data_IF_678875143720
#
_entry.id   IF_678875143720
#
_cell.length_a   1.000
_cell.length_b   1.000
_cell.length_c   1.000
_cell.angle_alpha   90.00
_cell.angle_beta   90.00
_cell.angle_gamma   90.00
#
_symmetry.space_group_name_H-M   'P 1'
#
loop_
_entity.id
_entity.type
_entity.pdbx_description
1 polymer ?
#
# COMPACT_ATOMS: atom_id res chain seq x y z
N UNK A 1 18.87 12.79 8.53
CA UNK A 1 17.98 12.04 8.00
C UNK A 1 17.54 10.62 7.15
N UNK A 2 18.54 10.51 6.79
CA UNK A 2 18.93 9.22 5.89
C UNK A 2 18.63 8.01 6.82
N UNK A 3 19.54 7.85 7.90
CA UNK A 3 19.39 6.67 9.02
C UNK A 3 18.04 6.62 9.14
N UNK A 4 17.42 7.62 9.79
CA UNK A 4 16.04 6.97 9.90
C UNK A 4 14.73 6.63 8.93
N UNK A 5 15.16 7.03 7.65
CA UNK A 5 14.43 6.76 6.68
C UNK A 5 14.75 4.96 6.19
N UNK A 6 15.93 4.81 6.30
CA UNK A 6 16.69 3.79 6.34
C UNK A 6 16.25 2.78 7.11
N UNK A 7 16.29 3.08 8.80
CA UNK A 7 15.88 2.07 9.67
C UNK A 7 13.87 2.03 9.16
N UNK A 8 13.35 3.21 8.95
CA UNK A 8 12.08 2.97 8.50
C UNK A 8 11.58 1.92 7.20
N UNK A 9 12.23 1.73 6.49
CA UNK A 9 12.09 1.01 5.47
C UNK A 9 13.15 -0.51 5.53
N UNK A 10 14.03 -1.03 6.77
CA UNK A 10 14.20 -2.40 6.80
C UNK A 10 13.30 -3.04 7.97
N UNK A 11 12.41 -1.80 8.26
CA UNK A 11 11.08 -2.33 9.19
C UNK A 11 9.66 -2.82 8.44
N UNK A 12 9.95 -3.04 6.61
CA UNK A 12 8.79 -2.60 6.27
C UNK A 12 8.98 -3.79 4.60
N UNK A 13 8.87 -4.96 4.46
CA UNK A 13 8.24 -5.61 3.21
C UNK A 13 7.25 -5.28 2.93
N UNK A 14 7.40 -5.44 1.15
CA UNK A 14 6.38 -5.80 0.73
C UNK A 14 6.08 -6.59 -0.85
N UNK A 15 5.27 -7.20 -0.75
CA UNK A 15 5.02 -8.36 -2.19
C UNK A 15 4.06 -7.53 -3.06
N UNK A 16 4.46 -7.40 -4.00
CA UNK A 16 3.04 -7.49 -5.29
C UNK A 16 2.47 -8.44 -6.17
N UNK A 17 1.79 -8.82 -6.02
CA UNK A 17 1.51 -9.86 -7.16
C UNK A 17 -0.08 -8.64 -8.59
N UNK A 18 1.19 -8.23 -9.74
CA UNK A 18 0.35 -7.48 -10.36
C UNK A 18 -0.95 -7.97 -11.12
N UNK A 19 -0.95 -9.00 -11.38
CA UNK A 19 -1.92 -10.21 -12.00
C UNK A 19 -3.17 -10.03 -11.89
N UNK A 20 -2.98 -10.18 -9.95
CA UNK A 20 -4.14 -10.25 -9.19
C UNK A 20 -5.03 -9.11 -8.82
N UNK A 21 -3.85 -7.80 -9.14
CA UNK A 21 -3.88 -6.70 -8.75
C UNK A 21 -3.98 -6.47 -6.79
N UNK A 22 -2.88 -7.28 -5.72
CA UNK A 22 -2.47 -7.43 -4.51
C UNK A 22 -1.70 -7.27 -4.22
N UNK A 23 -1.41 -6.79 -3.04
CA UNK A 23 -0.01 -6.45 -2.44
C UNK A 23 -0.09 -6.79 -1.34
N UNK A 24 1.16 -7.32 -0.57
CA UNK A 24 1.22 -7.79 1.00
C UNK A 24 1.89 -6.55 1.18
N UNK A 25 2.08 -6.25 2.54
CA UNK A 25 2.69 -5.36 3.29
C UNK A 25 2.90 -5.74 4.50
N UNK A 26 4.19 -6.22 5.21
CA UNK A 26 4.52 -6.71 6.50
C UNK A 26 5.44 -4.98 7.22
N UNK A 27 4.97 -5.03 8.53
CA UNK A 27 5.37 -4.34 9.07
C UNK A 27 6.08 -3.89 10.51
N UNK A 28 7.40 -3.73 10.74
CA UNK A 28 7.97 -3.92 12.47
C UNK A 28 7.59 -2.53 12.95
N UNK A 29 6.43 -2.01 13.43
CA UNK A 29 6.19 -0.77 14.38
C UNK A 29 7.65 -0.51 15.23
N UNK A 30 8.24 0.64 14.91
CA UNK A 30 9.15 0.65 16.09
C UNK A 30 8.65 0.80 17.59
N UNK A 31 9.16 0.00 17.99
CA UNK A 31 8.99 -0.79 19.76
C UNK A 31 7.74 -2.05 19.44
N UNK A 32 7.46 -2.58 18.36
CA UNK A 32 6.86 -3.69 18.29
C UNK A 32 8.16 -4.86 18.14
N UNK A 33 8.10 -6.21 18.82
CA UNK A 33 8.76 -7.14 18.59
C UNK A 33 8.83 -8.25 17.55
N UNK A 34 6.74 -7.72 17.43
CA UNK A 34 6.16 -8.63 16.06
C UNK A 34 5.42 -7.82 15.18
N UNK A 35 5.42 -8.52 13.74
CA UNK A 35 5.57 -7.52 12.53
C UNK A 35 3.66 -7.26 12.63
N UNK A 36 3.04 -6.52 12.09
CA UNK A 36 1.99 -6.58 11.34
C UNK A 36 1.69 -6.93 10.01
N UNK A 37 0.71 -7.57 9.45
CA UNK A 37 0.77 -7.82 8.26
C UNK A 37 -0.17 -7.54 7.88
N UNK A 38 -0.43 -6.91 6.56
CA UNK A 38 -1.40 -6.08 5.52
C UNK A 38 -1.78 -6.85 4.59
N UNK A 39 -3.04 -6.95 3.40
CA UNK A 39 -3.49 -7.57 2.73
C UNK A 39 -4.11 -6.70 1.92
N UNK A 40 -3.88 -6.10 1.13
CA UNK A 40 -4.35 -4.62 0.03
C UNK A 40 -4.52 -5.34 -1.63
N UNK A 41 -6.01 -5.05 -1.99
CA UNK A 41 -6.42 -5.11 -2.92
C UNK A 41 -6.44 -3.65 -3.63
N UNK A 42 -5.84 -3.38 -4.74
CA UNK A 42 -5.20 -1.99 -5.30
C UNK A 42 -6.13 -2.56 -7.05
N UNK A 43 -6.46 -1.08 -7.55
CA UNK A 43 -6.77 -1.00 -9.05
C UNK A 43 -5.70 0.24 -9.64
N UNK A 44 -5.66 0.38 -10.83
CA UNK A 44 -5.06 1.38 -11.42
C UNK A 44 -6.09 1.75 -12.85
N UNK A 45 -6.37 2.97 -12.58
CA UNK A 45 -7.81 3.74 -13.23
C UNK A 45 -6.99 4.46 -14.06
N UNK A 46 -7.03 4.99 -15.42
CA UNK A 46 -6.75 5.96 -16.37
C UNK A 46 -8.20 6.98 -16.91
N UNK A 47 -7.69 7.77 -16.00
CA UNK A 47 -8.84 9.24 -16.45
C UNK A 47 -7.95 10.05 -17.31
N UNK A 48 -8.22 10.22 -18.52
CA UNK A 48 -7.81 11.13 -19.16
C UNK A 48 -5.62 10.61 -19.22
N UNK A 49 -5.34 12.23 -19.20
CA UNK A 49 -4.44 12.42 -18.60
C UNK A 49 -3.83 12.20 -17.51
N UNK A 50 -4.16 11.50 -16.98
CA UNK A 50 -4.12 11.02 -14.97
C UNK A 50 -4.19 9.40 -14.99
N UNK A 51 -3.36 8.83 -14.26
CA UNK A 51 -3.17 7.15 -13.89
C UNK A 51 -3.43 7.70 -12.22
N UNK A 52 -4.14 6.88 -11.96
CA UNK A 52 -4.45 6.67 -10.29
C UNK A 52 -4.70 5.36 -9.52
N UNK A 53 -3.95 5.37 -8.57
CA UNK A 53 -3.80 4.30 -8.04
C UNK A 53 -4.72 4.18 -6.70
N UNK A 54 -6.33 3.04 -6.91
CA UNK A 54 -7.26 2.82 -6.15
C UNK A 54 -6.49 1.64 -5.18
N UNK A 55 -6.82 1.84 -3.46
CA UNK A 55 -6.98 1.06 -2.49
C UNK A 55 -8.31 0.68 -2.62
N UNK A 56 -8.73 -0.85 -2.73
CA UNK A 56 -10.44 -0.99 -2.74
C UNK A 56 -10.50 -1.70 -1.24
N UNK A 57 -9.87 -2.58 -0.86
CA UNK A 57 -10.10 -3.30 0.26
C UNK A 57 -8.66 -3.34 1.00
N UNK A 58 -8.22 -3.15 2.22
CA UNK A 58 -7.36 -3.76 2.91
C UNK A 58 -8.05 -5.06 4.17
N UNK A 59 -6.75 -5.71 4.61
CA UNK A 59 -7.10 -6.52 5.74
C UNK A 59 -5.88 -6.76 6.51
N UNK A 60 -5.94 -6.73 8.07
CA UNK A 60 -4.77 -6.98 8.75
C UNK A 60 -4.88 -8.49 9.52
N UNK A 61 -3.62 -8.97 9.78
CA UNK A 61 -3.65 -10.18 10.80
C UNK A 61 -4.10 -9.87 12.12
N UNK A 62 -3.56 -8.80 12.43
CA UNK A 62 -4.41 -7.98 13.71
C UNK A 62 -5.80 -7.55 14.09
N UNK A 63 -6.85 -8.02 14.57
CA UNK A 63 -8.06 -7.62 14.74
C UNK A 63 -8.18 -5.89 14.80
N UNK A 64 -7.78 -5.60 15.47
CA UNK A 64 -7.62 -4.02 16.54
C UNK A 64 -6.99 -3.22 15.05
N UNK A 65 -6.17 -3.55 14.29
CA UNK A 65 -5.54 -2.84 13.41
C UNK A 65 -6.45 -3.51 11.99
N UNK A 66 -7.11 -4.15 11.93
CA UNK A 66 -8.12 -4.23 10.93
C UNK A 66 -9.37 -3.66 10.87
N UNK A 67 -10.09 -3.58 12.21
CA UNK A 67 -11.01 -2.47 12.42
C UNK A 67 -10.73 -1.01 12.48
N UNK A 68 -9.51 -0.79 12.76
CA UNK A 68 -9.18 0.83 12.57
C UNK A 68 -9.04 1.11 11.14
N UNK A 69 -8.11 -0.18 10.44
CA UNK A 69 -7.91 0.53 8.90
C UNK A 69 -9.25 0.20 7.59
N UNK A 70 -10.26 -0.60 8.69
CA UNK A 70 -11.50 -0.41 7.87
C UNK A 70 -12.27 0.66 7.76
N UNK A 71 -12.25 1.66 9.28
CA UNK A 71 -12.89 2.93 9.22
C UNK A 71 -12.32 3.71 8.97
N UNK A 72 -10.73 3.47 8.48
CA UNK A 72 -10.08 4.61 7.61
C UNK A 72 -10.54 5.01 6.00
N UNK A 73 -10.53 3.72 5.82
CA UNK A 73 -10.76 3.29 3.95
C UNK A 73 -12.32 3.79 3.62
N UNK A 74 -13.16 3.08 4.86
CA UNK A 74 -14.48 3.79 4.57
C UNK A 74 -14.94 5.09 4.63
N UNK A 75 -14.17 6.46 5.59
CA UNK A 75 -14.02 7.38 5.59
C UNK A 75 -13.06 7.81 4.61
N UNK A 76 -12.63 7.62 3.44
CA UNK A 76 -11.38 7.79 2.80
C UNK A 76 -10.88 7.06 1.79
N UNK A 77 -11.14 7.37 0.80
CA UNK A 77 -11.25 6.33 -1.04
C UNK A 77 -9.78 6.69 -0.69
N UNK A 78 -8.46 5.23 -0.33
CA UNK A 78 -7.43 6.24 -0.50
C UNK A 78 -6.90 6.17 -2.14
N UNK A 79 -6.87 7.05 -2.83
CA UNK A 79 -6.62 7.14 -3.68
C UNK A 79 -5.55 8.36 -3.84
N UNK A 80 -4.38 7.69 -5.00
CA UNK A 80 -2.78 8.22 -4.71
C UNK A 80 -3.00 8.93 -6.64
N UNK A 81 -3.15 9.81 -6.93
CA UNK A 81 -2.46 9.97 -8.18
C UNK A 81 -0.88 9.84 -8.32
N UNK A 82 -0.76 9.19 -9.53
CA UNK A 82 0.24 8.36 -9.66
C UNK A 82 1.22 9.92 -10.79
N UNK A 83 2.59 10.20 -9.99
CA UNK A 83 3.42 11.20 -10.85
C UNK A 83 3.69 10.55 -12.44
N UNK A 84 3.49 11.69 -13.28
CA UNK A 84 3.60 11.21 -14.34
C UNK A 84 4.97 10.87 -15.13
N UNK A 85 6.05 11.20 -14.77
CA UNK A 85 7.37 11.18 -15.02
C UNK A 85 7.64 9.35 -14.74
N UNK A 86 6.69 9.00 -13.63
CA UNK A 86 6.90 7.60 -13.76
C UNK A 86 5.48 6.28 -13.68
N UNK A 87 4.94 7.30 -14.36
CA UNK A 87 3.59 6.61 -14.85
C UNK A 87 3.60 5.23 -15.47
N UNK A 88 4.96 5.32 -16.46
CA UNK A 88 4.73 4.25 -17.62
C UNK A 88 6.06 2.87 -16.66
N UNK A 89 6.39 3.20 -15.43
CA UNK A 89 6.97 2.04 -14.85
C UNK A 89 6.33 1.94 -13.91
N UNK A 90 4.95 2.35 -13.33
CA UNK A 90 4.00 2.20 -12.64
C UNK A 90 2.90 0.85 -13.51
N UNK A 91 2.85 1.27 -14.20
CA UNK A 91 1.96 0.79 -15.35
C UNK A 91 2.99 -1.07 -15.81
N UNK A 92 3.93 -0.22 -15.68
CA UNK A 92 4.65 -1.81 -16.21
C UNK A 92 4.82 -3.17 -15.06
N UNK A 93 4.54 -2.46 -14.22
CA UNK A 93 5.35 -3.45 -12.95
C UNK A 93 3.79 -3.70 -11.84
N UNK A 94 2.54 -3.04 -12.13
CA UNK A 94 1.43 -2.83 -11.30
C UNK A 94 0.30 -3.22 -12.42
N UNK A 95 -0.14 -2.69 -13.18
CA UNK A 95 -1.19 -3.11 -14.61
C UNK A 95 -0.94 -4.26 -14.95
#
# INVERSE_FOLDING_TARGET
>A
MEEQLQKALNNVSFSVNAEKQTMDLTVIPHGETTPISFHLNYKIVENGEKTEFFVTKIASDRLWVDEIVKMWLEKSNFNYKIPQNIVGIVKMFLK
#
